data_IF_389917000266
#
_entry.id   IF_389917000266
#
_cell.length_a   1.000
_cell.length_b   1.000
_cell.length_c   1.000
_cell.angle_alpha   90.00
_cell.angle_beta   90.00
_cell.angle_gamma   90.00
#
_symmetry.space_group_name_H-M   'P 1'
#
loop_
_entity.id
_entity.type
_entity.pdbx_description
1 polymer ?
#
# COMPACT_ATOMS: atom_id res chain seq x y z
N UNK A 1 -23.16 -4.72 5.77
CA UNK A 1 -22.26 -3.89 5.41
C UNK A 1 -21.86 -4.04 4.47
N UNK A 2 -21.39 -3.24 4.01
CA UNK A 2 -20.55 -3.12 2.67
C UNK A 2 -19.09 -2.73 2.37
N UNK A 3 -18.12 -3.14 2.37
CA UNK A 3 -16.68 -2.83 2.26
C UNK A 3 -16.55 -2.28 0.64
N UNK A 4 -15.33 -1.30 0.83
CA UNK A 4 -15.26 -0.78 -0.96
C UNK A 4 -13.69 -0.43 -0.53
N UNK A 5 -12.81 -1.13 -1.13
CA UNK A 5 -11.15 -0.58 -1.56
C UNK A 5 -10.95 0.99 -1.58
N UNK A 6 -10.48 1.60 -0.89
CA UNK A 6 -9.83 3.16 -1.38
C UNK A 6 -8.26 2.67 -1.20
N UNK A 7 -7.41 3.58 -1.78
CA UNK A 7 -6.18 3.70 -2.36
C UNK A 7 -5.27 4.71 -1.67
N UNK A 8 -4.31 4.71 -1.45
CA UNK A 8 -3.27 6.00 -0.75
C UNK A 8 -3.34 6.66 -2.49
N UNK A 9 -3.63 6.45 -3.29
CA UNK A 9 -3.72 7.01 -4.77
C UNK A 9 -5.16 8.21 -4.78
N UNK A 10 -6.16 8.24 -4.11
CA UNK A 10 -6.83 9.46 -3.36
C UNK A 10 -6.19 10.47 -2.71
N UNK A 11 -5.39 10.67 -2.66
CA UNK A 11 -4.42 11.81 -1.78
C UNK A 11 -3.80 12.57 -3.61
N UNK A 12 -3.02 13.36 -3.42
CA UNK A 12 -2.48 14.29 -4.76
C UNK A 12 -1.47 15.11 -4.07
N UNK A 13 -1.10 15.77 -4.98
CA UNK A 13 0.56 16.89 -4.61
C UNK A 13 0.13 17.79 -3.34
N UNK A 14 -0.91 17.98 -3.36
CA UNK A 14 -1.34 18.97 -2.24
C UNK A 14 -1.92 18.57 -0.79
N UNK A 15 -1.68 17.17 -0.76
CA UNK A 15 -1.94 16.45 0.55
C UNK A 15 -0.46 16.22 1.22
N UNK A 16 -0.34 16.80 2.74
CA UNK A 16 1.12 16.34 3.52
C UNK A 16 1.52 15.28 2.97
N UNK A 17 2.90 15.08 2.88
CA UNK A 17 3.93 13.64 2.25
C UNK A 17 3.84 13.03 3.46
N UNK A 18 4.58 13.53 4.66
CA UNK A 18 4.68 12.33 6.07
C UNK A 18 4.21 12.60 6.74
N UNK A 19 3.31 11.41 7.31
CA UNK A 19 2.66 10.85 8.43
C UNK A 19 1.13 11.61 7.88
N UNK A 20 0.66 11.68 6.75
CA UNK A 20 -0.45 11.72 5.67
C UNK A 20 -1.40 12.04 6.47
N UNK A 21 -2.24 12.93 7.18
CA UNK A 21 -3.69 13.08 7.88
C UNK A 21 -4.78 12.14 7.43
N UNK A 22 -5.37 11.82 8.74
CA UNK A 22 -6.65 11.03 7.98
C UNK A 22 -7.69 12.03 6.95
N UNK A 23 -7.87 12.94 7.71
CA UNK A 23 -8.74 14.39 6.93
C UNK A 23 -7.80 15.19 6.56
N UNK A 24 -7.86 15.09 5.15
CA UNK A 24 -6.91 15.98 4.45
C UNK A 24 -7.12 16.46 3.22
N UNK A 25 -6.63 17.17 2.77
CA UNK A 25 -6.38 17.55 1.28
C UNK A 25 -6.50 16.41 -0.23
N UNK A 26 -7.45 16.34 -0.80
CA UNK A 26 -7.17 14.99 -1.35
C UNK A 26 -7.69 15.63 -2.85
N UNK A 27 -6.87 15.96 -3.96
CA UNK A 27 -6.92 16.22 -5.00
C UNK A 27 -5.98 15.67 -6.32
N UNK A 28 -5.96 14.21 -6.08
CA UNK A 28 -5.79 13.39 -6.93
C UNK A 28 -5.41 13.74 -8.96
N UNK A 29 -4.37 13.23 -9.15
CA UNK A 29 -4.02 13.81 -10.71
C UNK A 29 -4.37 13.03 -11.09
N UNK A 30 -4.69 11.72 -11.03
CA UNK A 30 -5.24 10.13 -11.72
C UNK A 30 -6.94 10.11 -11.85
N UNK A 31 -7.70 9.77 -12.89
CA UNK A 31 -8.79 8.92 -12.76
C UNK A 31 -9.30 8.08 -11.79
N UNK A 32 -7.98 7.38 -11.53
CA UNK A 32 -7.77 6.11 -10.39
C UNK A 32 -8.16 6.82 -9.42
N UNK A 33 -7.31 7.73 -8.46
CA UNK A 33 -7.61 8.57 -7.79
C UNK A 33 -8.84 9.08 -7.49
N UNK A 34 -9.50 9.75 -8.71
CA UNK A 34 -10.68 10.71 -8.85
C UNK A 34 -11.75 9.52 -8.19
N UNK A 35 -11.55 8.38 -8.55
CA UNK A 35 -13.16 7.52 -8.21
C UNK A 35 -12.94 6.55 -7.15
N UNK A 36 -11.50 6.85 -6.51
CA UNK A 36 -11.19 6.40 -5.04
C UNK A 36 -12.08 7.50 -4.19
N UNK A 37 -11.76 8.97 -4.44
CA UNK A 37 -12.17 9.66 -3.55
C UNK A 37 -13.97 9.84 -3.92
N UNK A 38 -14.22 10.12 -5.23
CA UNK A 38 -15.54 9.76 -5.67
C UNK A 38 -16.65 8.45 -4.51
N UNK A 39 -16.00 7.31 -4.41
CA UNK A 39 -16.43 6.11 -3.71
C UNK A 39 -16.22 6.04 -2.18
N UNK A 40 -15.01 7.38 -1.52
CA UNK A 40 -15.29 7.48 -0.23
C UNK A 40 -16.38 8.31 0.34
N UNK A 41 -16.62 9.56 -0.79
CA UNK A 41 -17.71 10.69 -0.54
C UNK A 41 -18.74 9.77 -1.23
N UNK A 42 -19.29 8.84 -1.73
CA UNK A 42 -20.21 8.15 -1.80
C UNK A 42 -20.59 7.31 -0.67
N UNK A 43 -19.48 6.64 0.02
CA UNK A 43 -20.11 5.99 1.28
C UNK A 43 -20.55 6.59 2.34
N UNK A 44 -20.04 7.94 2.83
CA UNK A 44 -20.26 8.64 3.56
C UNK A 44 -21.40 8.91 3.53
N UNK A 45 -22.37 9.49 2.03
CA UNK A 45 -23.19 9.76 1.95
C UNK A 45 -24.55 8.73 2.48
N UNK A 46 -24.35 7.65 1.33
CA UNK A 46 -25.19 6.54 1.86
C UNK A 46 -25.26 6.63 3.04
N UNK A 47 -24.47 6.34 4.21
CA UNK A 47 -24.26 5.85 5.39
C UNK A 47 -25.18 7.23 6.13
N UNK A 48 -24.88 8.51 5.90
CA UNK A 48 -25.77 9.98 6.40
C UNK A 48 -27.14 9.58 5.97
N UNK A 49 -27.32 9.11 4.78
CA UNK A 49 -28.81 9.62 4.41
C UNK A 49 -30.01 8.04 4.16
N UNK A 50 -29.24 7.40 4.68
CA UNK A 50 -29.80 5.71 3.81
C UNK A 50 -29.44 4.90 5.20
N UNK A 51 -28.31 5.06 5.81
CA UNK A 51 -28.17 4.24 7.32
C UNK A 51 -27.53 2.94 6.58
N UNK A 52 -26.92 3.30 5.17
CA UNK A 52 -25.98 1.83 4.56
C UNK A 52 -25.09 1.71 6.01
N UNK A 53 -24.19 0.77 6.12
CA UNK A 53 -23.27 0.26 7.00
C UNK A 53 -22.34 0.41 5.67
N UNK A 54 -21.69 1.68 5.77
CA UNK A 54 -20.09 1.17 4.71
C UNK A 54 -18.94 1.27 4.96
N UNK A 55 -18.09 0.48 4.63
CA UNK A 55 -16.76 0.94 5.57
C UNK A 55 -15.57 0.69 3.94
N UNK A 56 -14.28 1.62 4.40
CA UNK A 56 -13.24 1.46 3.48
C UNK A 56 -12.11 1.72 4.26
N UNK A 57 -10.43 0.88 3.44
CA UNK A 57 -9.88 1.33 3.82
C UNK A 57 -8.61 2.42 3.08
N UNK A 58 -8.00 3.23 3.05
CA UNK A 58 -7.45 3.91 2.22
C UNK A 58 -5.82 2.58 2.23
N UNK A 59 -5.73 1.86 1.44
CA UNK A 59 -4.57 0.86 0.87
C UNK A 59 -3.86 1.55 0.98
N UNK A 60 -2.54 1.01 1.16
CA UNK A 60 -1.20 1.72 0.82
C UNK A 60 -0.44 0.90 -0.59
N UNK A 61 0.48 0.72 -0.63
CA UNK A 61 1.41 0.04 -2.00
C UNK A 61 1.53 -1.43 -1.67
N UNK A 62 0.38 -2.49 -2.14
CA UNK A 62 -0.01 -3.71 -1.53
C UNK A 62 1.56 -4.27 -2.20
N UNK A 63 2.06 -5.43 -1.52
CA UNK A 63 3.00 -6.38 -1.69
C UNK A 63 2.62 -7.88 -1.48
N UNK A 64 2.69 -8.55 -3.18
CA UNK A 64 1.71 -10.04 -2.62
C UNK A 64 3.03 -11.13 -3.20
N UNK A 65 3.10 -12.45 -2.98
CA UNK A 65 3.63 -13.25 -3.20
C UNK A 65 3.04 -14.53 -3.80
N UNK A 66 1.76 -14.29 -4.09
CA UNK A 66 0.86 -14.87 -4.70
C UNK A 66 0.08 -14.51 -6.78
N UNK A 67 -0.17 -13.30 -6.82
CA UNK A 67 0.10 -12.72 -8.10
C UNK A 67 1.12 -12.21 -8.29
N UNK A 68 1.50 -12.36 -10.06
CA UNK A 68 2.57 -11.73 -10.68
C UNK A 68 1.82 -10.19 -10.45
N UNK A 69 2.94 -9.26 -10.57
CA UNK A 69 3.01 -7.78 -10.55
C UNK A 69 1.81 -7.36 -12.19
N UNK A 70 1.34 -6.28 -12.31
CA UNK A 70 0.44 -6.26 -13.29
C UNK A 70 0.91 -5.10 -14.09
N UNK A 71 2.19 -4.23 -13.36
CA UNK A 71 3.08 -3.12 -14.18
C UNK A 71 2.39 -1.68 -13.65
N UNK A 72 1.92 -1.94 -12.28
CA UNK A 72 1.51 -1.10 -11.24
C UNK A 72 3.06 0.04 -10.85
N UNK A 73 2.28 0.96 -10.46
CA UNK A 73 3.70 1.82 -9.54
C UNK A 73 3.93 1.43 -8.80
N UNK A 74 3.53 0.39 -7.80
CA UNK A 74 3.87 -0.05 -6.61
C UNK A 74 4.60 -1.68 -6.67
N UNK A 75 4.54 -2.29 -8.23
CA UNK A 75 4.77 -3.45 -8.47
C UNK A 75 6.62 -3.74 -8.45
N UNK A 76 6.76 -2.89 -8.38
CA UNK A 76 8.23 -2.51 -7.77
C UNK A 76 8.87 -3.60 -7.45
N UNK A 77 7.60 -3.13 -5.83
CA UNK A 77 8.15 -3.71 -4.55
C UNK A 77 7.61 -5.00 -4.51
N UNK A 78 7.24 -5.73 -5.68
CA UNK A 78 6.77 -7.25 -5.94
C UNK A 78 8.05 -7.55 -7.65
N UNK A 79 8.07 -7.35 -7.95
CA UNK A 79 8.81 -7.49 -9.53
C UNK A 79 10.01 -7.70 -8.53
N UNK A 80 10.54 -6.85 -7.75
CA UNK A 80 11.97 -6.70 -7.35
C UNK A 80 12.93 -8.03 -6.60
N UNK A 81 11.54 -8.36 -6.12
CA UNK A 81 11.52 -10.22 -5.09
C UNK A 81 11.88 -11.43 -5.78
N UNK A 82 11.00 -11.47 -7.33
CA UNK A 82 11.01 -12.32 -8.19
C UNK A 82 11.79 -12.77 -9.42
N UNK A 83 12.89 -11.11 -9.80
CA UNK A 83 13.72 -10.51 -10.54
C UNK A 83 15.19 -11.15 -9.41
N UNK A 84 15.24 -10.76 -8.14
CA UNK A 84 16.12 -11.28 -6.86
C UNK A 84 16.29 -12.86 -7.37
N UNK A 85 15.35 -13.50 -7.37
CA UNK A 85 15.37 -15.28 -7.03
C UNK A 85 15.53 -15.66 -8.86
N UNK A 86 15.30 -15.27 -9.66
CA UNK A 86 15.26 -15.61 -10.64
C UNK A 86 16.50 -15.51 -12.31
N UNK A 87 16.80 -14.02 -11.94
CA UNK A 87 18.09 -13.25 -12.47
C UNK A 87 19.47 -13.04 -11.51
N UNK A 88 19.26 -12.77 -10.39
CA UNK A 88 19.86 -12.25 -9.40
C UNK A 88 20.27 -10.48 -9.88
N UNK A 89 19.11 -9.91 -10.57
CA UNK A 89 19.35 -8.41 -11.29
C UNK A 89 17.75 -7.96 -10.86
N UNK A 90 17.85 -6.47 -10.94
CA UNK A 90 16.70 -5.88 -11.05
C UNK A 90 16.93 -4.89 -11.57
N UNK A 91 16.29 -4.02 -12.71
CA UNK A 91 15.93 -2.51 -13.01
C UNK A 91 15.00 -2.04 -12.47
N UNK A 92 15.35 -1.07 -11.93
CA UNK A 92 14.25 -0.25 -11.40
C UNK A 92 13.63 0.49 -12.08
N UNK A 93 12.00 0.87 -12.20
CA UNK A 93 11.56 1.41 -12.81
C UNK A 93 10.90 3.33 -12.04
N UNK A 94 11.05 2.70 -10.92
CA UNK A 94 11.46 4.47 -9.99
C UNK A 94 12.85 4.70 -9.13
N UNK A 95 12.48 6.47 -8.66
CA UNK A 95 13.87 6.63 -8.20
C UNK A 95 14.24 6.02 -6.82
N UNK A 96 15.44 5.64 -6.38
CA UNK A 96 15.36 5.15 -5.60
C UNK A 96 15.25 5.50 -4.03
N UNK A 97 14.83 6.88 -4.04
CA UNK A 97 15.27 7.86 -3.27
C UNK A 97 13.78 7.71 -2.79
N UNK A 98 12.24 7.77 -3.58
CA UNK A 98 11.11 7.87 -3.31
C UNK A 98 10.65 6.92 -2.33
N UNK A 99 10.04 7.42 -1.19
CA UNK A 99 9.31 7.00 -0.39
C UNK A 99 7.84 6.61 -0.62
N UNK A 100 7.58 5.16 -0.31
CA UNK A 100 6.25 5.06 -0.74
C UNK A 100 5.66 4.44 0.80
N UNK A 101 4.32 4.46 1.39
CA UNK A 101 3.76 3.67 2.28
C UNK A 101 3.61 1.83 1.16
N UNK A 102 3.77 1.38 2.16
CA UNK A 102 3.61 -0.33 1.39
C UNK A 102 3.32 -1.09 2.94
N UNK A 103 2.13 -2.31 2.46
CA UNK A 103 1.62 -3.24 3.19
C UNK A 103 1.83 -4.76 2.71
N UNK A 104 2.39 -5.74 3.47
CA UNK A 104 1.81 -6.96 2.94
C UNK A 104 0.48 -7.36 3.08
N UNK A 105 0.38 -7.94 1.75
CA UNK A 105 -1.36 -8.63 1.11
C UNK A 105 -1.31 -9.34 2.58
N UNK A 106 -1.14 -10.35 3.43
CA UNK A 106 -1.81 -10.95 4.52
C UNK A 106 -2.20 -9.62 6.13
N UNK A 107 -1.71 -8.53 6.22
CA UNK A 107 -1.88 -7.43 6.61
C UNK A 107 -3.35 -6.51 5.99
N UNK A 108 -3.12 -6.88 4.57
CA UNK A 108 -4.14 -5.85 3.78
C UNK A 108 -5.01 -6.70 4.12
N UNK A 109 -5.81 -7.87 4.21
CA UNK A 109 -6.34 -8.99 3.90
C UNK A 109 -7.14 -9.18 5.74
N UNK A 110 -6.09 -8.81 6.94
CA UNK A 110 -6.65 -8.92 8.30
C UNK A 110 -7.31 -7.89 8.33
N UNK A 111 -6.67 -6.51 8.07
CA UNK A 111 -7.52 -5.20 7.72
C UNK A 111 -9.10 -5.14 6.99
N UNK A 112 -9.42 -5.75 6.04
CA UNK A 112 -10.37 -6.49 5.37
C UNK A 112 -11.36 -6.39 6.72
N UNK A 113 -10.95 -7.82 7.01
CA UNK A 113 -11.95 -8.34 8.11
C UNK A 113 -12.28 -7.82 9.47
N UNK A 114 -11.01 -7.64 9.77
CA UNK A 114 -11.20 -6.59 11.47
C UNK A 114 -12.07 -5.66 10.99
N UNK A 115 -12.07 -5.01 10.22
CA UNK A 115 -13.15 -3.45 10.29
C UNK A 115 -14.29 -3.81 9.83
N UNK A 116 -14.89 -5.35 9.04
CA UNK A 116 -15.87 -5.36 8.50
C UNK A 116 -16.24 -6.01 10.55
N UNK A 117 -15.69 -6.41 11.02
CA UNK A 117 -16.02 -7.13 12.38
C UNK A 117 -15.86 -5.96 13.56
N UNK A 118 -15.39 -4.53 13.00
CA UNK A 118 -15.42 -3.93 14.19
C UNK A 118 -16.71 -3.46 14.71
N UNK A 119 -16.94 -3.05 16.00
CA UNK A 119 -18.44 -2.37 16.25
C UNK A 119 -18.76 -1.16 15.81
N UNK A 120 -19.71 -1.21 15.00
CA UNK A 120 -20.31 0.08 13.46
C UNK A 120 -20.44 1.49 14.72
N UNK A 121 -20.42 1.24 15.93
CA UNK A 121 -21.03 2.61 16.95
C UNK A 121 -19.44 3.54 16.99
N UNK A 122 -18.54 2.28 16.94
CA UNK A 122 -17.13 3.28 17.30
C UNK A 122 -16.24 3.60 15.66
N UNK A 123 -16.75 3.38 15.04
CA UNK A 123 -16.35 3.71 13.38
C UNK A 123 -16.88 5.08 12.91
N UNK A 124 -16.06 6.55 13.37
CA UNK A 124 -16.18 7.88 13.12
C UNK A 124 -15.92 8.09 11.86
N UNK A 125 -14.69 7.58 11.36
CA UNK A 125 -14.16 7.51 9.71
C UNK A 125 -14.44 6.74 9.00
N UNK A 126 -15.07 5.68 8.63
CA UNK A 126 -16.08 4.90 8.36
C UNK A 126 -15.79 4.23 7.34
N UNK A 127 -15.34 5.14 6.28
CA UNK A 127 -15.47 4.98 4.67
C UNK A 127 -13.98 5.57 4.23
N UNK A 128 -13.28 5.63 4.67
CA UNK A 128 -11.76 5.99 4.21
C UNK A 128 -10.25 6.42 5.53
N UNK A 129 -10.77 5.07 6.49
CA UNK A 129 -9.56 4.86 7.15
C UNK A 129 -7.65 4.88 6.72
N UNK A 130 -6.96 5.63 7.10
CA UNK A 130 -6.14 5.24 6.47
C UNK A 130 -5.23 4.02 7.27
N UNK A 131 -4.47 3.09 6.96
CA UNK A 131 -3.83 2.12 7.40
C UNK A 131 -2.52 1.98 6.85
N UNK A 132 -1.66 1.96 7.73
CA UNK A 132 -0.49 1.72 7.76
C UNK A 132 0.87 0.60 7.96
N UNK A 133 1.24 0.27 7.30
CA UNK A 133 2.27 -0.93 7.83
C UNK A 133 3.83 -0.52 7.66
N UNK A 134 4.37 -0.36 6.43
CA UNK A 134 6.02 0.04 6.38
C UNK A 134 5.65 1.07 5.26
N UNK A 135 7.07 2.02 5.68
CA UNK A 135 7.56 3.45 4.10
C UNK A 135 8.60 2.82 4.01
N UNK A 136 9.10 3.01 2.87
CA UNK A 136 10.56 2.80 2.35
C UNK A 136 10.54 3.20 1.05
N UNK A 137 11.70 2.83 0.40
CA UNK A 137 12.24 3.23 -0.76
C UNK A 137 12.82 2.06 -1.85
N UNK A 138 13.43 2.04 -2.90
CA UNK A 138 13.61 1.40 -3.74
C UNK A 138 15.37 0.43 -3.06
N UNK A 139 15.93 1.78 -2.57
CA UNK A 139 17.31 1.50 -1.95
C UNK A 139 17.32 0.60 -0.78
N UNK A 140 16.06 1.05 0.06
CA UNK A 140 15.78 0.36 1.24
C UNK A 140 15.43 -1.41 1.31
N UNK A 141 14.44 -1.53 0.05
CA UNK A 141 13.80 -2.88 -0.32
C UNK A 141 15.35 -3.63 -0.68
N UNK A 142 16.16 -2.88 -1.58
CA UNK A 142 17.13 -3.84 -2.31
C UNK A 142 18.03 -3.77 -0.93
N UNK A 143 18.44 -3.08 -0.32
CA UNK A 143 19.39 -3.45 0.90
C UNK A 143 19.36 -4.41 2.19
N UNK A 144 17.59 -4.34 2.01
CA UNK A 144 17.26 -5.93 2.67
C UNK A 144 16.77 -7.23 2.07
N UNK A 145 16.79 -7.12 0.75
CA UNK A 145 16.74 -7.98 0.32
C UNK A 145 18.75 -8.50 -0.02
N UNK A 146 18.96 -8.00 0.01
CA UNK A 146 20.57 -8.14 -0.06
C UNK A 146 21.43 -8.61 1.20
N UNK A 147 20.68 -8.20 2.30
CA UNK A 147 21.48 -9.43 3.47
C UNK A 147 20.45 -10.85 3.25
N UNK A 148 20.15 -11.56 2.62
CA UNK A 148 19.89 -12.80 2.22
C UNK A 148 20.51 -12.79 1.20
N UNK A 149 20.43 -12.30 -0.02
CA UNK A 149 21.54 -12.61 -1.45
C UNK A 149 22.00 -11.95 -1.60
N UNK A 150 23.36 -11.58 -1.08
CA UNK A 150 24.64 -10.78 -1.41
C UNK A 150 25.07 -10.46 -2.07
N UNK A 151 24.72 -11.47 -3.53
CA UNK A 151 25.13 -11.22 -5.06
C UNK A 151 23.84 -10.38 -5.82
N UNK A 152 23.07 -10.05 -5.38
CA UNK A 152 21.72 -9.96 -5.81
C UNK A 152 21.91 -7.88 -6.10
N UNK A 153 21.53 -7.43 -7.12
CA UNK A 153 22.58 -6.13 -8.01
C UNK A 153 20.77 -5.65 -8.24
N UNK A 154 21.25 -4.25 -8.53
CA UNK A 154 20.26 -3.46 -8.99
C UNK A 154 20.59 -2.55 -9.30
N UNK A 155 19.82 -1.90 -11.06
CA UNK A 155 20.32 -0.92 -11.49
C UNK A 155 18.52 0.06 -11.71
N UNK A 156 18.74 1.19 -12.46
CA UNK A 156 17.96 1.93 -12.61
C UNK A 156 17.64 2.12 -14.31
N UNK A 157 16.26 2.14 -15.11
CA UNK A 157 15.78 2.23 -15.60
C UNK A 157 14.21 3.50 -15.60
N UNK A 158 14.68 5.08 -15.18
CA UNK A 158 13.44 5.31 -14.29
C UNK A 158 12.30 5.71 -15.54
N UNK A 159 11.12 5.30 -15.36
CA UNK A 159 10.23 5.49 -16.26
C UNK A 159 9.42 6.71 -15.63
N UNK A 160 9.38 7.63 -16.60
CA UNK A 160 8.90 8.82 -16.41
C UNK A 160 7.69 9.53 -15.52
N UNK A 161 6.46 8.64 -16.45
CA UNK A 161 5.28 8.35 -15.43
C UNK A 161 5.21 8.06 -14.31
N UNK A 162 6.02 6.61 -13.99
CA UNK A 162 5.67 5.97 -12.99
C UNK A 162 6.50 6.94 -11.52
N UNK A 163 7.45 7.60 -12.09
CA UNK A 163 8.05 8.43 -11.33
C UNK A 163 7.31 9.75 -10.45
N UNK A 164 6.43 10.00 -12.08
CA UNK A 164 5.82 11.56 -11.44
C UNK A 164 4.09 10.75 -10.21
N UNK A 165 4.03 9.40 -10.60
CA UNK A 165 2.98 9.30 -9.72
C UNK A 165 3.35 9.04 -8.51
N UNK A 166 4.64 8.70 -8.62
CA UNK A 166 5.27 8.07 -6.93
C UNK A 166 5.34 9.63 -6.30
N UNK A 167 6.05 10.30 -6.94
CA UNK A 167 5.92 11.47 -6.41
C UNK A 167 5.01 12.50 -5.86
N UNK A 168 3.47 12.04 -6.62
CA UNK A 168 2.27 12.62 -6.21
C UNK A 168 1.80 12.14 -4.95
N UNK A 169 2.03 10.98 -4.63
CA UNK A 169 1.60 10.34 -3.27
C UNK A 169 2.39 10.48 -1.37
N UNK A 170 1.36 10.05 -0.60
CA UNK A 170 2.18 10.36 0.44
C UNK A 170 3.33 9.20 0.63
N UNK A 171 4.52 9.78 1.40
CA UNK A 171 5.55 8.73 1.64
C UNK A 171 5.10 8.02 3.13
N UNK A 172 4.10 8.71 3.76
CA UNK A 172 3.47 7.63 4.82
C UNK A 172 1.81 7.94 5.33
N UNK A 173 1.35 7.23 5.52
CA UNK A 173 -0.08 7.84 6.20
C UNK A 173 -0.05 7.48 7.58
N UNK A 174 -0.94 8.64 8.05
CA UNK A 174 -1.01 8.52 9.72
C UNK A 174 -2.50 7.46 9.94
N UNK A 175 -2.27 6.65 10.78
CA UNK A 175 -3.34 5.37 10.86
C UNK A 175 -3.64 5.70 12.41
N UNK A 176 -3.43 6.39 13.22
CA UNK A 176 -3.92 6.68 14.30
C UNK A 176 -5.69 6.17 14.55
N UNK A 177 -6.43 6.93 13.74
CA UNK A 177 -7.51 7.18 13.94
C UNK A 177 -8.00 5.54 13.69
N UNK A 178 -7.61 4.69 13.00
CA UNK A 178 -7.68 2.90 12.96
C UNK A 178 -7.62 2.18 13.45
N UNK A 179 -5.95 2.85 14.44
CA UNK A 179 -5.47 2.23 15.67
C UNK A 179 -6.74 2.43 16.85
N UNK A 180 -7.27 3.52 17.09
CA UNK A 180 -8.14 3.96 17.96
C UNK A 180 -9.70 3.30 17.89
N UNK A 181 -10.22 3.47 16.48
CA UNK A 181 -11.57 3.27 16.49
C UNK A 181 -12.02 1.88 16.39
N UNK A 182 -10.68 0.84 15.84
CA UNK A 182 -10.92 -0.62 15.52
C UNK A 182 -9.90 -1.49 15.74
N UNK A 183 -8.75 -0.97 16.39
CA UNK A 183 -7.84 -1.61 17.11
C UNK A 183 -6.78 -1.76 15.86
N UNK A 184 -6.21 -1.40 14.66
CA UNK A 184 -5.67 -1.68 13.76
C UNK A 184 -4.24 -1.56 14.26
N UNK A 185 -3.36 -2.94 14.06
CA UNK A 185 -2.33 -2.99 14.18
C UNK A 185 -1.51 -3.71 12.98
N UNK A 186 -0.52 -3.36 12.21
CA UNK A 186 0.21 -4.45 11.32
C UNK A 186 1.11 -5.62 11.93
N UNK A 187 1.21 -6.45 11.56
CA UNK A 187 1.82 -7.51 12.26
C UNK A 187 3.72 -7.93 11.33
N UNK A 188 3.59 -7.34 10.21
CA UNK A 188 4.73 -7.56 9.29
C UNK A 188 5.26 -6.37 9.14
N UNK A 189 6.52 -6.44 9.26
CA UNK A 189 7.67 -5.49 8.73
C UNK A 189 8.35 -6.35 7.50
N UNK A 190 9.07 -4.78 6.76
CA UNK A 190 10.28 -5.23 6.01
C UNK A 190 11.06 -6.32 5.98
N UNK A 191 11.28 -6.71 7.25
CA UNK A 191 12.28 -8.13 7.20
C UNK A 191 11.84 -9.06 7.07
N UNK A 192 10.16 -9.34 7.90
CA UNK A 192 9.60 -10.54 8.22
C UNK A 192 9.27 -10.47 6.46
N UNK A 193 8.36 -10.04 5.86
CA UNK A 193 8.00 -9.45 4.90
C UNK A 193 8.95 -10.21 3.64
N UNK A 194 10.38 -9.76 3.27
CA UNK A 194 11.30 -10.52 2.81
C UNK A 194 11.49 -11.23 3.07
N UNK A 195 11.72 -12.16 4.19
CA UNK A 195 12.06 -14.08 4.70
C UNK A 195 10.61 -14.14 4.14
N UNK A 196 9.62 -14.13 4.09
CA UNK A 196 8.22 -14.68 3.73
C UNK A 196 8.32 -14.61 2.21
N UNK A 197 8.39 -13.45 1.28
CA UNK A 197 8.29 -13.24 -0.28
C UNK A 197 9.61 -14.17 -0.69
N UNK A 198 10.71 -14.22 -0.21
CA UNK A 198 12.07 -15.01 -0.73
C UNK A 198 11.92 -16.34 -1.13
N UNK A 199 11.20 -17.10 0.46
CA UNK A 199 10.64 -18.60 0.90
C UNK A 199 9.51 -18.60 -0.06
N UNK A 200 8.99 -18.22 -0.53
CA UNK A 200 7.29 -19.04 -1.07
C UNK A 200 7.95 -18.44 -2.66
N UNK A 201 8.60 -17.55 -3.02
CA UNK A 201 9.06 -17.60 -4.79
C UNK A 201 9.90 -18.59 -4.90
N UNK A 202 10.59 -18.68 -4.14
CA UNK A 202 11.71 -20.05 -4.64
C UNK A 202 11.09 -21.18 -4.49
N UNK A 203 9.72 -21.28 -3.92
CA UNK A 203 9.27 -22.47 -3.53
C UNK A 203 7.93 -22.89 -4.89
N UNK A 204 7.28 -21.67 -5.48
CA UNK A 204 7.16 -21.37 -6.90
C UNK A 204 8.08 -21.97 -7.80
N UNK A 205 9.04 -21.51 -8.16
CA UNK A 205 10.25 -21.65 -9.12
C UNK A 205 10.89 -23.12 -9.24
N UNK A 206 11.26 -23.86 -8.10
CA UNK A 206 11.50 -24.74 -7.91
C UNK A 206 10.04 -25.87 -8.62
N UNK A 207 9.15 -25.61 -9.17
CA UNK A 207 8.27 -26.41 -9.92
C UNK A 207 8.02 -26.24 -10.94
#
# INVERSE_FOLDING_TARGET
ALFTPSSIGAFGPSSPKDKTPQDTVMRPTTMYGVCKVTGEMLGDYYHSRFGVDTRSVRFPGLISNVTLPGGGTTDYAVEIYYEAIRSGRFTCPVPGDVYMDMMYMPDALRACVELMEADPTKLVHRNSFNIASMSFTPEIIYAEIKKRLPDFTMDYDVDPVKKAIAESWPNSLDDTCAREEWGWKPEWDLSSMTDDMLEVIRKKNLK
#
